data_IF_525182497767
#
_entry.id   IF_525182497767
#
_cell.length_a   1.000
_cell.length_b   1.000
_cell.length_c   1.000
_cell.angle_alpha   90.00
_cell.angle_beta   90.00
_cell.angle_gamma   90.00
#
_symmetry.space_group_name_H-M   'P 1'
#
loop_
_entity.id
_entity.type
_entity.pdbx_description
1 polymer ?
#
# COMPACT_ATOMS: atom_id res chain seq x y z
N UNK A 1 11.95 8.49 1.10
CA UNK A 1 12.10 7.39 1.29
C UNK A 1 10.69 6.43 0.76
N UNK A 2 10.79 5.16 0.56
CA UNK A 2 8.97 4.81 -0.50
C UNK A 2 8.97 3.65 0.03
N UNK A 3 7.20 3.89 0.27
CA UNK A 3 6.84 2.49 1.28
C UNK A 3 6.15 1.79 -0.11
N UNK A 4 6.91 0.10 -0.15
CA UNK A 4 6.12 -0.81 -0.92
C UNK A 4 5.47 -1.81 -0.59
N UNK A 5 4.12 -2.24 -1.04
CA UNK A 5 3.71 -3.40 -0.80
C UNK A 5 3.53 -4.37 -2.11
N UNK A 6 4.00 -5.72 -1.51
CA UNK A 6 4.51 -6.34 -2.55
C UNK A 6 3.89 -8.22 -1.94
N UNK A 7 3.21 -9.02 -2.83
CA UNK A 7 3.17 -10.32 -2.20
C UNK A 7 4.54 -11.18 -1.24
N UNK A 8 4.43 -11.61 -0.04
CA UNK A 8 5.61 -12.08 0.55
C UNK A 8 4.97 -13.63 0.27
N UNK A 9 5.68 -14.67 -0.30
CA UNK A 9 5.18 -16.06 0.10
C UNK A 9 6.21 -17.00 1.43
N UNK A 10 5.47 -17.26 2.56
CA UNK A 10 5.96 -17.23 3.35
C UNK A 10 6.41 -18.99 3.17
N UNK A 11 7.59 -19.00 2.68
CA UNK A 11 8.31 -20.77 2.28
C UNK A 11 8.73 -20.82 3.72
N UNK A 12 8.43 -21.58 4.55
CA UNK A 12 8.88 -22.32 5.78
C UNK A 12 9.99 -23.23 5.64
N UNK A 13 11.38 -23.13 5.14
CA UNK A 13 12.02 -24.11 5.57
C UNK A 13 12.78 -23.85 6.51
N UNK A 14 13.75 -24.62 7.49
CA UNK A 14 14.26 -24.62 8.68
C UNK A 14 15.34 -23.71 9.08
N UNK A 15 15.52 -22.88 10.14
CA UNK A 15 16.47 -22.15 11.00
C UNK A 15 17.07 -21.41 10.04
N UNK A 16 17.08 -20.50 8.68
CA UNK A 16 17.75 -19.55 9.01
C UNK A 16 16.27 -18.53 7.76
N UNK A 17 15.53 -17.56 8.20
CA UNK A 17 14.59 -16.78 7.92
C UNK A 17 15.28 -16.05 6.35
N UNK A 18 15.01 -16.48 5.32
CA UNK A 18 15.33 -16.05 4.26
C UNK A 18 14.08 -15.62 3.61
N UNK A 19 13.50 -14.71 3.52
CA UNK A 19 12.37 -14.61 2.73
C UNK A 19 12.52 -14.16 1.27
N UNK A 20 12.23 -15.12 0.70
CA UNK A 20 12.06 -15.02 -0.79
C UNK A 20 11.05 -14.45 -1.58
N UNK A 21 11.37 -12.90 -1.61
CA UNK A 21 10.18 -12.17 -2.33
C UNK A 21 10.42 -12.55 -3.56
N UNK A 22 9.28 -13.42 -3.77
CA UNK A 22 8.72 -13.82 -5.41
C UNK A 22 8.00 -12.16 -6.05
N UNK A 23 8.77 -11.51 -6.52
CA UNK A 23 7.98 -10.37 -6.92
C UNK A 23 7.15 -10.22 -8.29
N UNK A 24 5.82 -10.57 -7.69
CA UNK A 24 5.11 -9.74 -8.37
C UNK A 24 5.06 -8.30 -7.89
N UNK A 25 4.86 -7.24 -9.29
CA UNK A 25 5.74 -5.75 -9.53
C UNK A 25 4.70 -5.12 -8.39
N UNK A 26 5.83 -4.84 -7.27
CA UNK A 26 5.04 -4.55 -5.88
C UNK A 26 4.90 -2.60 -6.03
N UNK A 27 3.11 -2.62 -5.68
CA UNK A 27 2.96 -0.74 -6.04
C UNK A 27 4.32 -0.15 -4.84
N UNK A 28 4.78 0.40 -5.45
CA UNK A 28 5.88 1.45 -4.84
C UNK A 28 5.42 2.90 -5.14
N UNK A 29 4.56 3.61 -3.71
CA UNK A 29 4.52 4.96 -3.18
C UNK A 29 5.53 5.85 -2.59
N UNK A 30 5.50 7.34 -2.51
CA UNK A 30 6.48 7.61 -2.00
C UNK A 30 5.22 8.04 -0.58
N UNK A 31 6.67 7.69 0.16
CA UNK A 31 6.27 8.02 1.80
C UNK A 31 5.32 8.74 2.14
N UNK A 32 4.41 9.77 1.64
CA UNK A 32 3.66 10.83 2.28
C UNK A 32 2.48 10.17 1.42
N UNK A 33 2.48 9.42 0.40
CA UNK A 33 1.09 8.84 -0.01
C UNK A 33 1.21 7.41 0.45
N UNK A 34 1.99 7.20 0.35
CA UNK A 34 2.11 5.76 1.34
C UNK A 34 1.33 5.69 2.70
N UNK A 35 1.59 6.73 3.10
CA UNK A 35 1.32 7.29 5.14
C UNK A 35 -0.18 7.48 4.64
N UNK A 36 -0.65 8.28 3.71
CA UNK A 36 -2.16 8.53 3.29
C UNK A 36 -2.91 7.07 2.95
N UNK A 37 -2.23 6.40 2.16
CA UNK A 37 -2.64 5.26 1.89
C UNK A 37 -3.08 3.80 3.00
N UNK A 38 -1.80 3.72 4.26
CA UNK A 38 -2.10 3.01 5.03
C UNK A 38 -2.79 3.63 5.94
N UNK A 39 -3.61 5.05 6.33
CA UNK A 39 -4.19 5.23 6.97
C UNK A 39 -5.33 5.18 6.71
N UNK A 40 -5.51 4.79 4.86
CA UNK A 40 -7.09 4.40 4.02
C UNK A 40 -7.30 3.22 4.53
N UNK A 41 -6.41 2.06 5.15
CA UNK A 41 -6.33 0.79 4.73
C UNK A 41 -6.21 0.34 6.55
N UNK A 42 -6.03 1.44 7.25
CA UNK A 42 -6.55 1.05 8.50
C UNK A 42 -4.94 0.44 9.44
N UNK A 43 -4.20 0.74 8.66
CA UNK A 43 -2.64 -0.16 9.29
C UNK A 43 -1.63 1.20 10.18
N UNK A 44 -1.40 0.70 10.93
CA UNK A 44 -0.27 1.66 11.66
C UNK A 44 1.23 1.46 10.77
N UNK A 45 1.52 2.55 10.63
CA UNK A 45 2.79 2.49 10.30
C UNK A 45 4.05 3.19 11.56
N UNK A 46 4.17 2.59 12.37
CA UNK A 46 5.45 3.02 13.24
C UNK A 46 6.62 2.80 12.75
N UNK A 47 7.16 2.93 11.40
CA UNK A 47 8.28 3.21 10.89
C UNK A 47 8.99 1.40 10.79
N UNK A 48 7.90 0.39 10.90
CA UNK A 48 8.26 -0.88 10.63
C UNK A 48 7.72 -1.41 10.07
N UNK A 49 8.55 -2.39 9.24
CA UNK A 49 7.66 -3.49 7.98
C UNK A 49 6.32 -4.33 8.74
N UNK A 50 5.07 -4.49 7.86
CA UNK A 50 4.34 -5.05 8.45
C UNK A 50 3.38 -6.20 7.76
N UNK A 51 2.64 -6.93 7.85
CA UNK A 51 2.66 -7.50 7.15
C UNK A 51 1.12 -8.51 7.53
N UNK A 52 -0.02 -8.45 6.82
CA UNK A 52 -1.19 -9.21 6.65
C UNK A 52 -1.91 -10.23 5.56
N UNK A 53 -2.56 -11.01 6.31
CA UNK A 53 -3.15 -11.96 5.17
C UNK A 53 -3.60 -11.79 3.75
N UNK A 54 -3.53 -12.23 2.36
CA UNK A 54 -4.05 -11.43 1.49
C UNK A 54 -5.86 -10.59 1.26
N UNK A 55 -6.51 -12.01 2.49
CA UNK A 55 -7.53 -11.70 2.28
C UNK A 55 -7.87 -10.63 3.41
N UNK A 56 -7.61 -10.37 4.23
CA UNK A 56 -8.03 -9.47 5.14
C UNK A 56 -7.21 -7.67 4.04
N UNK A 57 -5.99 -8.19 3.62
CA UNK A 57 -6.06 -6.82 3.31
C UNK A 57 -6.61 -6.69 2.02
N UNK A 58 -7.30 -7.32 0.97
CA UNK A 58 -8.30 -7.10 0.27
C UNK A 58 -10.13 -6.59 0.59
N UNK A 59 -10.06 -7.41 1.77
CA UNK A 59 -11.13 -6.23 2.69
C UNK A 59 -11.11 -5.36 2.82
N UNK A 60 -9.90 -4.63 3.62
CA UNK A 60 -9.24 -3.52 3.75
C UNK A 60 -9.12 -2.45 2.75
N UNK A 61 -8.54 -3.00 1.22
CA UNK A 61 -8.60 -2.62 -0.20
C UNK A 61 -9.99 -1.95 -0.37
N UNK A 62 -10.86 -3.29 -0.56
CA UNK A 62 -12.38 -2.91 -0.71
C UNK A 62 -12.96 -1.90 0.46
N UNK A 63 -13.11 -1.54 1.12
CA UNK A 63 -13.95 -0.59 2.08
C UNK A 63 -12.62 0.52 2.05
N UNK A 64 -11.44 0.63 1.82
CA UNK A 64 -10.92 2.09 1.52
C UNK A 64 -11.50 2.07 0.03
N UNK A 65 -11.68 1.94 -0.94
CA UNK A 65 -11.91 1.94 -1.84
C UNK A 65 -14.05 2.51 -1.80
N UNK A 66 -14.37 1.92 -1.39
CA UNK A 66 -15.89 2.08 -0.80
C UNK A 66 -16.13 3.47 0.01
N UNK A 67 -14.77 4.38 0.94
CA UNK A 67 -14.98 5.43 1.58
C UNK A 67 -14.09 6.09 0.95
N UNK A 68 -13.66 6.09 -0.04
CA UNK A 68 -12.15 7.07 -0.71
C UNK A 68 -13.11 8.18 -0.60
N UNK A 69 -14.15 8.65 -1.05
CA UNK A 69 -14.42 10.73 -1.62
C UNK A 69 -15.37 10.58 0.04
N UNK A 70 -14.91 9.77 1.12
CA UNK A 70 -15.52 10.00 2.19
C UNK A 70 -14.38 10.84 3.01
N UNK A 71 -13.06 9.87 3.24
CA UNK A 71 -12.24 9.87 3.71
C UNK A 71 -11.12 10.80 3.10
N UNK A 72 -11.18 11.24 2.09
CA UNK A 72 -10.22 11.64 1.37
C UNK A 72 -10.60 12.65 0.25
N UNK A 73 -10.33 13.89 -0.35
CA UNK A 73 -10.43 14.79 -1.49
C UNK A 73 -9.42 14.14 -2.67
N UNK A 74 -9.91 12.54 -3.00
CA UNK A 74 -8.68 12.57 -4.24
C UNK A 74 -9.14 13.47 -5.12
N UNK A 75 -10.54 13.60 -5.83
CA UNK A 75 -11.18 13.72 -6.76
C UNK A 75 -10.19 15.61 -7.03
N UNK A 76 -9.60 16.38 -6.16
CA UNK A 76 -9.18 17.35 -6.93
C UNK A 76 -7.64 17.41 -6.22
N UNK A 77 -7.26 16.21 -6.29
CA UNK A 77 -6.01 16.09 -5.79
C UNK A 77 -5.36 16.34 -4.96
N UNK A 78 -4.14 17.46 -4.68
CA UNK A 78 -3.70 18.33 -4.00
C UNK A 78 -2.49 19.28 -4.86
N UNK A 79 -2.34 19.80 -4.74
CA UNK A 79 -1.01 21.28 -4.98
C UNK A 79 0.34 20.47 -4.62
N UNK A 80 0.89 21.04 -5.40
CA UNK A 80 2.50 20.80 -4.92
C UNK A 80 2.99 22.04 -3.92
N UNK A 81 3.07 21.83 -2.97
CA UNK A 81 3.45 23.55 -2.16
C UNK A 81 5.01 23.30 -1.58
N UNK A 82 5.44 24.29 -1.34
CA UNK A 82 6.78 24.64 -1.22
C UNK A 82 6.66 26.07 -0.13
N UNK A 83 6.60 24.98 1.06
CA UNK A 83 7.06 26.21 2.24
C UNK A 83 8.58 25.84 2.85
N UNK A 84 9.62 27.34 2.60
CA UNK A 84 10.64 27.02 3.46
C UNK A 84 11.77 26.23 2.91
N UNK A 85 11.76 25.22 3.57
CA UNK A 85 12.57 23.85 3.51
C UNK A 85 12.41 22.65 2.88
N UNK A 86 10.16 22.65 3.60
CA UNK A 86 9.31 21.58 2.82
C UNK A 86 9.13 21.59 1.69
N UNK A 87 9.38 20.55 0.61
CA UNK A 87 8.44 20.51 -1.00
C UNK A 87 7.38 19.44 -0.63
N UNK A 88 6.31 19.37 -0.79
CA UNK A 88 5.25 18.80 -0.76
C UNK A 88 5.02 18.57 -2.60
N UNK A 89 5.25 17.24 -2.64
CA UNK A 89 5.11 16.99 -4.01
C UNK A 89 3.67 16.92 -4.04
N UNK A 90 3.10 17.48 -5.39
CA UNK A 90 1.57 17.36 -5.37
C UNK A 90 1.03 16.44 -5.63
N UNK A 91 -0.09 15.60 -5.70
CA UNK A 91 -1.48 14.52 -6.05
C UNK A 91 -1.76 14.96 -7.20
N UNK A 92 -1.90 14.21 -7.96
CA UNK A 92 -2.99 14.04 -9.52
C UNK A 92 -4.37 13.91 -8.95
N UNK A 93 -5.30 14.44 -9.22
CA UNK A 93 -6.91 13.81 -9.25
C UNK A 93 -6.76 12.48 -9.75
N UNK A 94 -7.46 11.53 -8.69
CA UNK A 94 -7.67 10.11 -8.78
C UNK A 94 -6.51 9.20 -8.36
N UNK A 95 -5.21 9.35 -8.05
CA UNK A 95 -4.20 9.05 -7.43
C UNK A 95 -4.39 7.97 -6.41
N UNK A 96 -5.05 7.98 -5.48
CA UNK A 96 -5.12 7.32 -4.38
C UNK A 96 -6.40 6.07 -5.09
N UNK A 97 -7.56 6.37 -5.71
CA UNK A 97 -8.01 5.63 -6.39
C UNK A 97 -7.15 4.91 -7.54
N UNK A 98 -6.65 5.20 -7.87
CA UNK A 98 -5.84 4.06 -9.19
C UNK A 98 -4.46 3.27 -8.46
N UNK A 99 -4.34 3.97 -7.34
CA UNK A 99 -3.31 2.95 -6.13
C UNK A 99 -4.26 1.81 -5.46
N UNK A 100 -5.30 2.06 -5.27
CA UNK A 100 -6.37 1.41 -4.27
C UNK A 100 -6.64 0.19 -5.64
N UNK A 101 -6.76 0.44 -7.04
CA UNK A 101 -7.10 -0.59 -7.87
C UNK A 101 -5.70 -1.38 -7.97
N UNK A 102 -4.26 -0.49 -8.05
CA UNK A 102 -3.66 -1.72 -8.51
C UNK A 102 -3.15 -2.76 -7.63
N UNK A 103 -3.63 -1.94 -5.91
CA UNK A 103 -3.27 -2.71 -4.79
C UNK A 103 -4.39 -4.31 -4.73
N UNK A 104 -6.20 -3.67 -5.21
CA UNK A 104 -6.63 -5.12 -5.52
C UNK A 104 -5.72 -5.71 -6.28
N UNK A 105 -6.13 -5.50 -7.36
CA UNK A 105 -4.95 -6.13 -8.41
C UNK A 105 -4.04 -7.41 -7.89
N UNK A 106 -3.21 -6.93 -6.67
CA UNK A 106 -1.55 -7.25 -6.22
C UNK A 106 -2.43 -8.31 -5.16
N UNK A 107 -3.44 -8.03 -4.68
CA UNK A 107 -4.29 -8.83 -3.18
C UNK A 107 -5.42 -9.81 -4.05
N UNK A 108 -5.37 -9.54 -4.73
CA UNK A 108 -5.86 -10.93 -5.61
C UNK A 108 -4.99 -12.19 -6.41
N UNK A 109 -3.75 -11.60 -6.88
CA UNK A 109 -2.92 -12.35 -6.96
C UNK A 109 -1.98 -12.91 -5.85
N UNK A 110 -1.92 -12.18 -4.87
CA UNK A 110 -1.82 -12.69 -4.00
C UNK A 110 -2.55 -13.65 -2.84
N UNK A 111 -3.45 -14.06 -3.26
CA UNK A 111 -4.91 -15.00 -2.55
C UNK A 111 -4.39 -15.96 -3.60
N UNK A 112 -4.59 -16.00 -5.05
CA UNK A 112 -4.36 -17.08 -5.89
C UNK A 112 -3.23 -17.78 -5.40
N UNK A 113 -1.83 -17.41 -5.47
CA UNK A 113 -0.57 -17.75 -4.86
C UNK A 113 -0.35 -18.02 -3.01
N UNK A 114 -1.65 -17.99 -2.09
CA UNK A 114 -1.80 -18.29 -0.90
C UNK A 114 -0.43 -17.92 -0.32
N UNK A 115 -0.34 -16.62 -1.11
CA UNK A 115 0.57 -15.23 -0.35
C UNK A 115 0.34 -14.41 0.99
N UNK A 116 1.19 -13.74 1.36
CA UNK A 116 0.50 -12.46 2.62
C UNK A 116 1.08 -11.28 1.77
N UNK A 117 0.42 -10.39 2.39
CA UNK A 117 1.14 -9.08 1.59
C UNK A 117 1.45 -8.25 2.95
N UNK A 118 3.46 -7.67 1.92
CA UNK A 118 3.92 -6.98 3.48
C UNK A 118 4.08 -5.82 2.89
N UNK A 119 4.21 -4.48 3.58
CA UNK A 119 4.78 -3.06 4.11
C UNK A 119 5.85 -3.23 4.12
N UNK A 120 6.76 -1.62 3.83
CA UNK A 120 8.13 -1.42 4.39
C UNK A 120 8.21 -0.24 3.14
#
# INVERSE_FOLDING_TARGET
>A
MSITFAPAVVTALGDESVTHVLTAEGVNVNDRNGADLLTLLGLDFDGDYGETAAEDFLGRVLLAQALLDVATDDEHGRFAAREARWTECGRRPGHLAERLTELHEVALQAIERDAVISWS
#
